data_IF_867625702299
#
_entry.id   IF_867625702299
#
_cell.length_a   1.000
_cell.length_b   1.000
_cell.length_c   1.000
_cell.angle_alpha   90.00
_cell.angle_beta   90.00
_cell.angle_gamma   90.00
#
_symmetry.space_group_name_H-M   'P 1'
#
loop_
_entity.id
_entity.type
_entity.pdbx_description
1 polymer ?
#
# COMPACT_ATOMS: atom_id res chain seq x y z
N UNK A 1 46.58 -22.68 25.03
CA UNK A 1 45.54 -23.42 24.86
C UNK A 1 44.61 -22.89 25.21
N UNK A 2 43.52 -23.37 23.16
CA UNK A 2 42.35 -22.83 22.98
C UNK A 2 41.53 -23.16 23.61
N UNK A 3 40.44 -22.04 24.28
CA UNK A 3 39.41 -22.36 24.62
C UNK A 3 38.41 -21.53 24.02
N UNK A 4 37.62 -22.09 23.01
CA UNK A 4 36.82 -21.07 22.06
C UNK A 4 35.18 -21.40 22.89
N UNK A 5 34.59 -20.33 23.13
CA UNK A 5 33.45 -20.37 24.10
C UNK A 5 32.45 -20.34 23.04
N UNK A 6 32.21 -21.20 22.42
CA UNK A 6 31.16 -21.40 21.25
C UNK A 6 29.75 -21.04 22.35
N UNK A 7 29.43 -19.58 22.29
CA UNK A 7 27.64 -19.90 22.38
C UNK A 7 26.96 -20.31 21.53
N UNK A 8 25.88 -21.21 21.91
CA UNK A 8 24.77 -21.60 20.76
C UNK A 8 24.21 -20.59 20.29
N UNK A 9 24.37 -20.71 19.41
CA UNK A 9 23.30 -20.18 17.83
C UNK A 9 22.26 -19.97 17.92
N UNK A 10 21.49 -18.84 18.54
CA UNK A 10 20.09 -18.84 18.35
C UNK A 10 19.47 -19.04 17.15
N UNK A 11 18.32 -20.21 17.03
CA UNK A 11 18.21 -20.62 16.15
C UNK A 11 17.22 -19.44 15.36
N UNK A 12 17.30 -19.19 14.08
CA UNK A 12 17.17 -18.06 13.38
C UNK A 12 15.46 -17.90 13.41
N UNK A 13 15.04 -16.40 13.56
CA UNK A 13 13.81 -16.33 14.10
C UNK A 13 12.96 -16.44 13.20
N UNK A 14 13.15 -16.62 11.61
CA UNK A 14 12.43 -16.99 10.17
C UNK A 14 11.36 -18.54 10.26
N UNK A 15 11.78 -19.05 11.31
CA UNK A 15 10.77 -20.27 10.81
C UNK A 15 9.38 -19.83 11.41
N UNK A 16 9.08 -19.38 12.07
CA UNK A 16 7.54 -19.68 12.36
C UNK A 16 6.90 -18.13 12.84
N UNK A 17 6.98 -16.84 11.97
CA UNK A 17 6.38 -16.02 11.60
C UNK A 17 5.09 -16.46 10.82
N UNK A 18 3.89 -16.46 11.05
CA UNK A 18 2.90 -16.76 9.97
C UNK A 18 3.38 -15.59 8.84
N UNK A 19 3.32 -16.03 7.37
CA UNK A 19 3.80 -15.35 6.30
C UNK A 19 3.38 -13.98 5.68
N UNK A 20 2.20 -13.74 6.65
CA UNK A 20 1.67 -12.74 6.82
C UNK A 20 1.29 -12.14 8.52
N UNK A 21 0.94 -10.79 7.98
CA UNK A 21 0.40 -10.01 9.07
C UNK A 21 -0.76 -9.22 8.55
N UNK A 22 -1.80 -9.16 9.60
CA UNK A 22 -2.89 -8.09 9.46
C UNK A 22 -2.91 -7.22 9.89
N UNK A 23 -2.74 -5.83 9.84
CA UNK A 23 -2.76 -4.85 10.20
C UNK A 23 -3.95 -4.33 10.47
N UNK A 24 -4.72 -3.94 11.48
CA UNK A 24 -5.99 -3.08 11.96
C UNK A 24 -5.18 -1.74 11.75
N UNK A 25 -5.76 -1.44 10.32
CA UNK A 25 -5.57 0.18 9.96
C UNK A 25 -6.34 1.28 10.04
N UNK A 26 -5.87 2.38 10.21
CA UNK A 26 -6.87 4.06 10.02
C UNK A 26 -6.00 4.50 8.93
N UNK A 27 -6.94 5.26 8.28
CA UNK A 27 -6.65 5.87 6.91
C UNK A 27 -7.65 7.18 7.08
N UNK A 28 -6.20 8.02 7.03
CA UNK A 28 -6.79 9.65 7.62
C UNK A 28 -6.20 10.31 6.31
N UNK A 29 -7.07 11.46 5.56
CA UNK A 29 -7.18 12.39 5.03
C UNK A 29 -7.26 13.51 5.24
N UNK A 30 -5.89 13.94 5.42
CA UNK A 30 -6.43 16.09 5.48
C UNK A 30 -6.16 16.83 4.31
N UNK A 31 -6.51 17.72 4.53
CA UNK A 31 -6.76 18.80 3.29
C UNK A 31 -7.08 20.09 4.08
N UNK A 32 -5.70 20.67 3.68
CA UNK A 32 -5.57 22.24 4.51
C UNK A 32 -5.95 23.41 3.42
N UNK A 33 -6.11 23.18 2.13
CA UNK A 33 -6.41 24.59 0.92
C UNK A 33 -8.13 24.26 1.02
N UNK A 34 -8.44 25.27 0.41
CA UNK A 34 -9.59 25.87 -0.19
C UNK A 34 -11.06 25.60 1.24
N UNK A 35 -11.32 24.27 1.87
CA UNK A 35 -11.55 23.55 2.95
C UNK A 35 -11.17 22.93 3.96
N UNK A 36 -10.71 23.68 5.38
CA UNK A 36 -9.85 22.45 5.92
C UNK A 36 -10.71 21.04 6.28
N UNK A 37 -10.36 20.46 6.19
CA UNK A 37 -11.37 18.75 5.94
C UNK A 37 -10.27 17.87 6.00
N UNK A 38 -10.72 17.14 7.64
CA UNK A 38 -10.16 15.68 7.88
C UNK A 38 -11.15 14.65 8.04
N UNK A 39 -11.21 13.58 7.14
CA UNK A 39 -11.78 12.28 6.56
C UNK A 39 -10.75 11.49 7.85
N UNK A 40 -11.13 10.53 7.93
CA UNK A 40 -10.55 8.90 8.61
C UNK A 40 -11.95 8.04 8.55
N UNK A 41 -11.37 6.58 8.21
CA UNK A 41 -11.78 5.66 8.08
C UNK A 41 -10.86 4.37 8.56
N UNK A 42 -11.56 2.99 9.13
CA UNK A 42 -10.57 1.80 9.55
C UNK A 42 -10.65 0.89 8.50
N UNK A 43 -9.76 -0.06 7.91
CA UNK A 43 -9.78 -0.91 7.18
C UNK A 43 -9.01 -2.01 7.65
N UNK A 44 -8.60 -3.08 6.99
CA UNK A 44 -7.47 -4.59 7.10
C UNK A 44 -6.62 -3.91 5.81
N UNK A 45 -5.41 -3.83 6.51
CA UNK A 45 -4.19 -4.25 5.49
C UNK A 45 -3.41 -5.07 5.74
N UNK A 46 -2.84 -5.97 4.29
CA UNK A 46 -2.11 -7.23 4.50
C UNK A 46 -1.00 -7.11 4.75
N UNK A 47 0.47 -7.64 5.25
CA UNK A 47 1.81 -7.71 4.29
C UNK A 47 1.85 -9.14 4.28
N UNK A 48 2.36 -9.44 3.19
CA UNK A 48 2.46 -10.44 3.06
C UNK A 48 3.86 -10.75 2.11
N UNK A 49 4.88 -12.16 2.28
CA UNK A 49 5.92 -11.93 1.37
C UNK A 49 4.82 -12.67 -0.32
N UNK A 50 5.52 -12.00 -1.52
CA UNK A 50 4.69 -11.79 -2.95
C UNK A 50 5.28 -13.43 -3.58
N UNK A 51 6.54 -14.05 -2.66
CA UNK A 51 6.53 -15.11 -2.67
C UNK A 51 5.88 -16.59 -2.38
N UNK A 52 6.00 -15.90 -0.84
CA UNK A 52 5.24 -17.11 -0.40
C UNK A 52 3.78 -16.65 0.26
N UNK A 53 2.84 -16.78 -0.94
CA UNK A 53 1.35 -16.09 -0.47
C UNK A 53 1.05 -16.61 0.35
N UNK A 54 0.05 -16.67 1.10
CA UNK A 54 -0.64 -17.25 2.75
C UNK A 54 -1.86 -17.84 2.02
N UNK A 55 -2.19 -19.51 2.85
CA UNK A 55 -3.06 -20.34 1.99
C UNK A 55 -3.70 -20.23 3.09
N UNK A 56 -5.20 -19.66 2.91
CA UNK A 56 -6.02 -19.85 3.58
C UNK A 56 -7.08 -21.26 3.59
N UNK A 57 -7.62 -21.72 4.84
CA UNK A 57 -8.70 -22.80 4.83
C UNK A 57 -9.54 -22.28 3.35
N UNK A 58 -9.95 -23.95 3.21
CA UNK A 58 -10.98 -23.56 2.06
C UNK A 58 -12.51 -22.65 2.11
N UNK A 59 -12.92 -22.68 3.40
CA UNK A 59 -13.91 -21.73 3.55
C UNK A 59 -13.80 -20.13 3.15
N UNK A 60 -12.31 -19.85 4.20
CA UNK A 60 -11.98 -19.01 4.23
C UNK A 60 -11.11 -17.96 2.52
N UNK A 61 -11.20 -19.04 1.54
CA UNK A 61 -10.43 -18.49 0.68
C UNK A 61 -11.40 -17.25 -0.58
N UNK A 62 -12.26 -17.21 -0.30
CA UNK A 62 -12.88 -16.31 -0.80
C UNK A 62 -12.95 -15.06 -0.72
N UNK A 63 -12.27 -14.77 0.48
CA UNK A 63 -12.45 -13.59 1.73
C UNK A 63 -10.90 -12.83 1.82
N UNK A 64 -9.73 -13.73 1.47
CA UNK A 64 -8.97 -12.88 1.23
C UNK A 64 -7.92 -13.61 -0.12
N UNK A 65 -7.96 -13.39 -1.15
CA UNK A 65 -7.19 -13.42 -2.58
C UNK A 65 -6.50 -12.45 -3.14
N UNK A 66 -4.88 -13.00 -3.48
CA UNK A 66 -3.74 -11.54 -3.86
C UNK A 66 -3.50 -12.55 -5.24
N UNK A 67 -3.79 -11.18 -5.86
CA UNK A 67 -4.01 -11.42 -7.79
C UNK A 67 -2.81 -10.51 -8.10
N UNK A 68 -1.84 -10.98 -9.15
CA UNK A 68 -1.01 -10.26 -10.12
C UNK A 68 -2.49 -9.28 -11.11
N UNK A 69 -3.11 -9.85 -11.36
CA UNK A 69 -4.33 -8.64 -11.93
C UNK A 69 -4.89 -7.44 -11.31
N UNK A 70 -4.20 -7.24 -9.68
CA UNK A 70 -5.04 -6.15 -9.00
C UNK A 70 -3.95 -5.69 -8.84
N UNK A 71 -3.07 -5.29 -9.45
CA UNK A 71 -1.56 -4.58 -9.16
C UNK A 71 -0.91 -4.67 -10.16
N UNK A 72 0.49 -3.95 -10.16
CA UNK A 72 1.35 -3.83 -11.84
C UNK A 72 1.52 -4.77 -12.24
N UNK A 73 2.11 -4.90 -13.37
CA UNK A 73 2.78 -5.91 -14.35
C UNK A 73 1.56 -6.37 -15.29
N UNK A 74 1.68 -7.68 -15.62
CA UNK A 74 1.36 -8.25 -16.72
C UNK A 74 -0.06 -9.08 -15.47
N UNK A 75 -1.27 -8.81 -15.54
CA UNK A 75 -2.61 -9.47 -14.84
C UNK A 75 -2.50 -10.83 -15.05
N UNK A 76 -1.89 -11.30 -16.03
CA UNK A 76 -1.88 -12.86 -16.14
C UNK A 76 -0.15 -13.94 -15.26
N UNK A 77 0.46 -12.39 -15.17
CA UNK A 77 1.69 -12.95 -14.38
C UNK A 77 1.63 -13.71 -12.80
N UNK A 78 2.75 -13.15 -11.85
CA UNK A 78 2.96 -13.40 -10.66
C UNK A 78 3.11 -12.03 -9.88
N UNK A 79 2.73 -11.64 -9.08
CA UNK A 79 2.93 -10.61 -7.88
C UNK A 79 4.92 -10.24 -7.92
N UNK A 80 5.46 -11.41 -7.80
CA UNK A 80 6.98 -11.70 -7.83
C UNK A 80 7.38 -11.08 -8.81
N UNK A 81 6.98 -11.74 -10.33
CA UNK A 81 7.76 -11.66 -11.14
C UNK A 81 7.27 -9.93 -12.09
N UNK A 82 6.04 -9.87 -11.52
CA UNK A 82 5.79 -8.31 -11.92
C UNK A 82 6.63 -7.21 -11.43
N UNK A 83 6.62 -7.19 -9.82
CA UNK A 83 7.86 -6.27 -8.90
C UNK A 83 9.59 -6.36 -9.67
N UNK A 84 9.73 -7.44 -9.64
CA UNK A 84 10.86 -7.81 -9.90
C UNK A 84 11.58 -7.55 -11.15
N UNK A 85 10.08 -7.44 -12.27
CA UNK A 85 10.61 -6.98 -13.90
C UNK A 85 10.93 -5.47 -13.55
N UNK A 86 9.97 -5.05 -12.91
CA UNK A 86 10.05 -3.50 -12.54
C UNK A 86 11.47 -3.07 -12.09
N UNK A 87 12.07 -3.90 -10.97
CA UNK A 87 12.81 -3.60 -10.38
C UNK A 87 14.65 -3.36 -11.15
N UNK A 88 14.17 -4.59 -11.88
CA UNK A 88 15.75 -5.15 -12.83
C UNK A 88 15.76 -4.21 -13.53
N UNK A 89 14.51 -3.67 -14.83
CA UNK A 89 14.08 -2.21 -15.65
C UNK A 89 15.13 -1.03 -15.06
N UNK A 90 15.19 -0.99 -13.71
CA UNK A 90 15.71 0.24 -13.11
C UNK A 90 17.18 -0.13 -12.12
N UNK A 91 17.06 -0.96 -12.59
CA UNK A 91 18.61 -1.44 -11.87
C UNK A 91 19.01 -1.37 -10.80
N UNK A 92 17.85 -2.20 -9.87
CA UNK A 92 17.39 -2.19 -8.87
C UNK A 92 17.34 -4.01 -8.49
N UNK A 93 18.05 -4.43 -7.17
CA UNK A 93 18.23 -6.03 -6.91
C UNK A 93 17.94 -6.20 -5.02
N UNK A 94 16.79 -7.20 -5.39
CA UNK A 94 15.87 -7.41 -3.91
C UNK A 94 16.18 -8.80 -3.71
N UNK A 95 16.44 -9.43 -2.69
CA UNK A 95 16.08 -10.30 -2.37
C UNK A 95 14.85 -11.03 -1.85
N UNK A 96 14.27 -10.27 -1.34
CA UNK A 96 12.97 -10.10 -0.42
C UNK A 96 12.04 -8.74 -1.02
N UNK A 97 11.00 -9.35 -1.27
CA UNK A 97 9.80 -8.31 -1.58
C UNK A 97 8.72 -8.65 -0.78
N UNK A 98 8.31 -7.88 0.09
CA UNK A 98 7.13 -7.71 0.96
C UNK A 98 5.79 -6.47 0.36
N UNK A 99 4.52 -7.50 0.35
CA UNK A 99 3.52 -6.58 -0.04
C UNK A 99 2.28 -6.41 0.86
N UNK A 100 2.00 -5.19 0.97
CA UNK A 100 1.15 -4.27 1.53
C UNK A 100 -0.06 -3.79 1.28
N UNK A 101 -0.93 -4.70 1.04
CA UNK A 101 -2.38 -4.61 -0.06
C UNK A 101 -3.45 -4.88 0.91
N UNK A 102 -4.64 -4.79 0.54
CA UNK A 102 -5.97 -5.30 0.67
C UNK A 102 -6.25 -6.09 0.21
N UNK A 103 -6.53 -7.28 0.70
CA UNK A 103 -6.75 -8.84 0.14
C UNK A 103 -8.41 -8.23 -0.95
N UNK A 104 -8.36 -9.04 -2.08
CA UNK A 104 -9.56 -9.61 -2.92
C UNK A 104 -10.59 -10.54 -2.19
N UNK A 105 -11.69 -9.41 -1.51
CA UNK A 105 -12.62 -10.19 -0.63
C UNK A 105 -13.88 -10.42 -1.36
N UNK A 106 -14.62 -11.27 -1.46
CA UNK A 106 -15.96 -11.93 -1.94
C UNK A 106 -15.85 -11.32 -3.40
N UNK A 107 -14.82 -11.48 -4.28
CA UNK A 107 -14.76 -11.07 -5.65
C UNK A 107 -14.35 -9.64 -5.45
N UNK A 108 -14.73 -8.89 -4.49
CA UNK A 108 -14.19 -6.89 -4.96
C UNK A 108 -12.95 -6.75 -3.84
N UNK A 109 -12.46 -6.25 -5.50
CA UNK A 109 -11.06 -5.41 -4.76
C UNK A 109 -10.75 -4.01 -4.49
N UNK A 110 -10.32 -3.56 -4.00
CA UNK A 110 -9.94 -1.63 -4.37
C UNK A 110 -8.67 -1.22 -3.23
N UNK A 111 -7.75 -1.44 -4.05
CA UNK A 111 -6.14 -1.00 -2.99
C UNK A 111 -6.46 0.52 -3.30
N UNK A 112 -6.45 1.23 -2.42
CA UNK A 112 -6.03 3.15 -3.02
C UNK A 112 -4.85 3.62 -2.74
N UNK A 113 -3.88 2.56 -2.21
CA UNK A 113 -2.00 2.57 -2.00
C UNK A 113 -2.03 1.01 -2.10
N UNK A 114 -0.92 0.07 -2.78
CA UNK A 114 -0.18 -0.96 -2.27
C UNK A 114 0.87 -0.63 -2.06
N UNK A 115 1.95 -1.00 -1.23
CA UNK A 115 3.24 -0.66 -1.29
C UNK A 115 3.89 -1.94 -1.08
N UNK A 116 5.12 -2.15 -2.28
CA UNK A 116 5.99 -3.29 -2.28
C UNK A 116 7.06 -2.83 -1.81
N UNK A 117 7.58 -3.40 -0.37
CA UNK A 117 8.44 -3.25 0.16
C UNK A 117 9.71 -4.17 -0.33
N UNK A 118 10.68 -3.45 -0.92
CA UNK A 118 11.92 -4.50 -1.75
C UNK A 118 13.26 -4.44 -0.75
N UNK A 119 13.76 -5.34 -0.41
CA UNK A 119 14.56 -5.80 0.79
C UNK A 119 15.82 -6.07 0.22
N UNK A 120 16.98 -6.22 0.56
CA UNK A 120 18.28 -6.79 0.47
C UNK A 120 18.88 -6.81 1.43
N UNK A 121 19.54 -8.36 1.65
CA UNK A 121 19.55 -8.52 3.46
C UNK A 121 19.09 -8.11 4.45
N UNK A 122 17.82 -8.04 4.13
CA UNK A 122 17.09 -6.96 5.50
C UNK A 122 16.61 -5.78 5.65
N UNK A 123 17.59 -4.97 5.04
CA UNK A 123 17.48 -3.70 4.18
C UNK A 123 16.31 -3.14 3.14
N UNK A 124 16.17 -2.31 3.49
CA UNK A 124 15.18 -1.66 2.17
C UNK A 124 15.71 -1.00 1.17
N UNK A 125 16.01 -1.84 0.35
CA UNK A 125 16.84 -0.85 -1.23
C UNK A 125 15.88 -0.21 -2.07
N UNK A 126 14.37 -0.35 -2.17
CA UNK A 126 13.14 0.44 -2.70
C UNK A 126 12.01 0.22 -1.89
N UNK A 127 11.19 1.04 -2.38
CA UNK A 127 9.74 0.85 -2.35
C UNK A 127 9.02 1.28 -3.81
N UNK A 128 7.86 0.25 -3.78
CA UNK A 128 7.03 0.68 -5.16
C UNK A 128 5.53 0.99 -4.60
N UNK A 129 5.61 2.35 -5.02
CA UNK A 129 4.06 2.70 -3.88
C UNK A 129 3.01 2.97 -5.28
N UNK A 130 2.10 2.32 -5.57
CA UNK A 130 1.16 1.46 -6.57
C UNK A 130 -0.23 2.40 -5.99
N UNK A 131 -0.96 3.22 -6.86
CA UNK A 131 -1.72 4.12 -6.45
C UNK A 131 -2.78 4.20 -7.27
N UNK A 132 -3.64 3.66 -6.58
CA UNK A 132 -5.43 3.67 -7.62
C UNK A 132 -6.08 4.41 -7.53
N UNK A 133 -7.03 5.33 -8.71
CA UNK A 133 -7.75 5.96 -8.74
C UNK A 133 -9.42 5.33 -8.67
N UNK A 134 -10.58 6.02 -8.26
CA UNK A 134 -11.77 5.84 -8.23
C UNK A 134 -12.38 5.37 -9.46
N UNK A 135 -11.54 6.00 -10.75
CA UNK A 135 -11.80 6.11 -12.44
C UNK A 135 -10.90 4.49 -12.76
N UNK A 136 -10.45 3.88 -12.20
CA UNK A 136 -10.04 2.48 -12.80
C UNK A 136 -9.15 2.50 -13.52
N UNK A 137 -8.49 3.94 -13.06
CA UNK A 137 -6.50 4.08 -13.29
C UNK A 137 -5.64 3.45 -12.40
N UNK A 138 -4.10 3.67 -12.23
CA UNK A 138 -3.49 2.89 -12.02
C UNK A 138 -2.03 3.58 -11.67
N UNK A 139 -0.95 4.05 -11.47
CA UNK A 139 0.01 4.81 -11.02
C UNK A 139 0.99 3.79 -10.26
N UNK A 140 2.32 3.73 -10.87
CA UNK A 140 3.50 3.13 -10.03
C UNK A 140 4.52 4.38 -9.41
N UNK A 141 4.83 4.48 -8.07
CA UNK A 141 5.87 5.37 -8.17
C UNK A 141 7.07 4.42 -7.62
N UNK A 142 8.33 4.48 -8.31
CA UNK A 142 9.36 3.76 -7.21
C UNK A 142 9.96 4.84 -6.85
N UNK A 143 10.42 4.40 -5.44
CA UNK A 143 11.06 4.98 -4.34
C UNK A 143 12.19 4.55 -3.85
N UNK A 144 13.91 5.20 -3.98
CA UNK A 144 14.76 4.86 -3.01
C UNK A 144 14.69 5.60 -2.17
N UNK A 145 14.12 4.99 -0.66
CA UNK A 145 13.65 5.42 0.64
C UNK A 145 15.19 5.80 1.01
N UNK A 146 15.10 6.81 2.06
CA UNK A 146 16.42 7.23 3.42
C UNK A 146 16.12 5.92 4.03
N UNK A 147 16.73 6.06 5.26
CA UNK A 147 16.68 4.99 6.59
C UNK A 147 15.78 4.80 7.65
N UNK A 148 14.89 6.57 7.29
CA UNK A 148 13.95 6.76 7.82
C UNK A 148 12.52 6.51 6.98
N UNK A 149 12.52 6.13 5.66
CA UNK A 149 11.88 5.51 4.82
C UNK A 149 11.08 6.83 3.53
N UNK A 150 11.77 7.83 3.73
CA UNK A 150 11.36 8.73 3.13
C UNK A 150 11.88 8.95 2.18
N UNK A 151 10.72 9.48 0.73
CA UNK A 151 11.17 9.50 -0.35
C UNK A 151 10.44 10.79 -1.45
N UNK A 152 10.78 11.67 -2.07
CA UNK A 152 10.07 12.66 -3.10
C UNK A 152 10.07 12.03 -4.39
N UNK A 153 8.28 11.99 -4.84
CA UNK A 153 8.26 11.89 -6.38
C UNK A 153 7.54 12.70 -7.16
N UNK A 154 8.08 13.61 -8.09
CA UNK A 154 6.77 14.54 -8.97
C UNK A 154 5.29 13.67 -8.71
N UNK A 155 4.41 14.64 -8.72
CA UNK A 155 3.05 13.89 -8.32
C UNK A 155 2.46 14.41 -10.42
N UNK A 156 2.76 12.70 -10.52
CA UNK A 156 2.06 12.69 -12.10
C UNK A 156 1.01 12.12 -12.25
N UNK A 157 0.04 11.58 -11.62
CA UNK A 157 -1.10 10.93 -11.46
C UNK A 157 -2.42 11.38 -11.02
N UNK A 158 -3.84 11.38 -11.72
CA UNK A 158 -4.50 11.73 -11.08
C UNK A 158 -5.91 10.98 -10.58
N UNK A 159 -5.42 11.72 -8.81
CA UNK A 159 -5.95 10.47 -8.23
C UNK A 159 -7.47 11.17 -7.78
N UNK A 160 -7.60 12.28 -7.72
CA UNK A 160 -8.67 13.09 -6.95
C UNK A 160 -8.92 14.54 -8.08
N UNK A 161 -10.12 14.71 -8.51
CA UNK A 161 -10.41 15.94 -8.95
C UNK A 161 -10.77 16.80 -8.19
N UNK A 162 -10.59 17.14 -6.78
CA UNK A 162 -10.19 17.72 -5.80
C UNK A 162 -8.65 18.17 -5.27
N UNK A 163 -7.76 17.53 -6.15
CA UNK A 163 -6.25 17.68 -5.70
C UNK A 163 -6.00 18.19 -7.08
N UNK A 164 -5.35 19.12 -6.77
CA UNK A 164 -4.46 19.92 -8.09
C UNK A 164 -3.57 19.00 -8.23
N UNK A 165 -3.13 19.09 -9.87
CA UNK A 165 -2.12 18.27 -10.94
C UNK A 165 -0.79 19.02 -10.43
N UNK A 166 0.66 17.84 -10.78
CA UNK A 166 1.29 18.77 -10.34
C UNK A 166 1.95 18.76 -8.62
N UNK A 167 3.19 19.15 -8.72
CA UNK A 167 3.74 19.21 -6.89
C UNK A 167 4.49 18.15 -7.16
N UNK A 168 4.63 18.00 -5.56
CA UNK A 168 5.65 16.76 -5.06
C UNK A 168 4.84 15.60 -4.25
N UNK A 169 4.99 14.55 -4.43
CA UNK A 169 4.38 13.77 -3.06
C UNK A 169 5.66 13.75 -2.34
N UNK A 170 5.86 13.93 -1.14
CA UNK A 170 6.79 13.37 0.01
C UNK A 170 6.45 12.10 0.60
N UNK A 171 6.58 11.06 0.39
CA UNK A 171 6.29 9.81 0.84
C UNK A 171 7.08 9.53 1.87
N UNK A 172 6.36 8.69 2.81
CA UNK A 172 7.14 7.96 3.90
C UNK A 172 6.64 6.46 4.15
N UNK A 173 7.15 5.39 4.25
CA UNK A 173 7.17 4.21 3.55
C UNK A 173 7.97 3.07 4.51
N UNK A 174 8.11 3.18 5.33
CA UNK A 174 9.40 2.51 6.51
C UNK A 174 8.24 0.86 6.63
N UNK A 175 9.71 0.05 6.25
CA UNK A 175 9.18 -1.40 6.61
C UNK A 175 8.26 -1.69 7.64
N UNK A 176 7.28 -2.11 7.41
CA UNK A 176 6.27 -2.40 8.73
C UNK A 176 6.51 -3.42 9.63
N UNK A 177 6.64 -3.20 10.91
CA UNK A 177 6.90 -4.18 11.98
C UNK A 177 5.51 -4.33 12.83
N UNK A 178 6.09 -4.92 13.86
CA UNK A 178 4.43 -4.50 14.64
C UNK A 178 3.25 -3.62 14.56
N UNK A 179 3.90 -2.45 13.84
CA UNK A 179 3.40 -1.10 13.37
C UNK A 179 3.41 -0.63 12.28
N UNK A 180 2.32 -0.45 11.59
CA UNK A 180 2.16 0.24 10.02
C UNK A 180 2.14 1.78 10.52
N UNK A 181 3.54 2.43 9.55
CA UNK A 181 2.99 3.77 8.97
C UNK A 181 3.79 4.32 7.80
N UNK A 182 2.62 4.59 7.33
CA UNK A 182 2.96 4.95 5.98
C UNK A 182 1.99 6.86 5.70
N UNK A 183 2.80 7.39 5.25
CA UNK A 183 2.38 8.71 4.90
C UNK A 183 2.48 9.27 3.67
N UNK A 184 1.47 9.92 2.82
CA UNK A 184 1.50 10.35 1.93
C UNK A 184 1.46 12.15 1.86
N UNK A 185 2.79 13.08 1.85
CA UNK A 185 1.96 14.44 2.04
C UNK A 185 1.95 15.02 0.11
N UNK A 186 1.13 16.09 -0.19
CA UNK A 186 1.16 16.85 -1.26
C UNK A 186 1.48 17.87 -1.04
N UNK A 187 3.41 17.79 -1.83
CA UNK A 187 3.49 19.83 -1.49
C UNK A 187 3.77 20.61 -2.64
N UNK A 188 3.14 21.94 -2.77
CA UNK A 188 3.14 22.77 -3.91
C UNK A 188 3.74 24.14 -3.45
N UNK A 189 4.79 23.88 -3.73
CA UNK A 189 5.70 25.63 -3.47
C UNK A 189 5.57 24.93 -1.71
N UNK A 190 5.61 26.87 -0.78
CA UNK A 190 5.24 26.34 0.40
C UNK A 190 4.48 25.93 1.32
N UNK A 191 3.03 25.40 0.24
CA UNK A 191 2.46 24.91 0.76
C UNK A 191 1.87 23.30 0.70
N UNK A 192 1.22 22.71 1.91
CA UNK A 192 0.94 21.21 2.05
C UNK A 192 -0.78 21.14 2.04
N UNK A 193 -1.10 21.35 0.96
CA UNK A 193 -2.43 21.04 0.29
C UNK A 193 -3.73 19.61 0.97
N UNK A 194 -2.70 18.69 1.01
CA UNK A 194 -2.87 17.29 1.43
C UNK A 194 -2.02 16.24 2.12
N UNK A 195 -2.19 15.58 3.04
CA UNK A 195 -1.83 14.57 3.87
C UNK A 195 -2.79 13.59 3.93
N UNK A 196 -2.14 12.38 3.80
CA UNK A 196 -3.03 11.01 3.84
C UNK A 196 -1.68 10.08 4.53
N UNK A 197 -2.59 9.52 5.42
CA UNK A 197 -1.64 8.51 6.50
C UNK A 197 -2.59 7.27 6.23
N UNK A 198 -1.65 6.04 6.17
CA UNK A 198 -2.22 4.69 7.12
C UNK A 198 -0.79 4.09 8.03
N UNK A 199 -1.99 3.91 8.90
CA UNK A 199 -1.53 3.67 10.28
C UNK A 199 -2.34 2.61 11.20
N UNK A 200 -1.68 1.58 11.78
CA UNK A 200 -2.23 0.62 12.42
C UNK A 200 -1.04 -0.49 13.04
N UNK A 201 -1.57 -1.01 14.01
CA UNK A 201 -1.25 -2.25 15.02
C UNK A 201 -1.24 -3.71 14.17
N UNK A 202 -0.02 -4.43 13.67
CA UNK A 202 0.08 -5.90 13.40
C UNK A 202 -0.58 -7.05 14.12
N UNK A 203 -0.93 -7.81 13.32
CA UNK A 203 -1.04 -9.08 14.39
C UNK A 203 -0.80 -10.43 13.36
N UNK A 204 -0.36 -11.55 13.88
CA UNK A 204 0.17 -12.29 12.58
C UNK A 204 -1.69 -13.22 12.14
N UNK A 205 -1.41 -13.07 10.85
CA UNK A 205 -2.80 -13.63 9.96
C UNK A 205 -3.31 -15.16 10.64
N UNK A 206 -3.24 -15.74 11.67
CA UNK A 206 -4.02 -17.10 11.99
C UNK A 206 -5.00 -16.69 11.57
N UNK A 207 -5.92 -18.28 11.74
CA UNK A 207 -7.59 -18.28 11.26
C UNK A 207 -8.03 -17.37 12.15
N UNK A 208 -7.86 -17.21 13.52
CA UNK A 208 -8.97 -16.68 14.51
C UNK A 208 -8.73 -15.09 13.77
N UNK A 209 -7.52 -14.73 13.84
CA UNK A 209 -7.38 -13.46 13.44
C UNK A 209 -7.93 -13.09 12.19
N UNK A 210 -7.98 -13.64 11.28
CA UNK A 210 -8.86 -13.87 9.74
C UNK A 210 -10.14 -13.12 9.77
N UNK A 211 -11.12 -14.73 10.66
CA UNK A 211 -12.20 -14.42 11.36
C UNK A 211 -12.53 -13.38 12.15
N UNK A 212 -11.78 -12.83 12.87
CA UNK A 212 -12.14 -11.94 13.77
C UNK A 212 -12.00 -10.44 12.67
N UNK A 213 -11.16 -10.06 12.09
CA UNK A 213 -11.88 -9.02 10.71
C UNK A 213 -11.96 -9.31 9.91
N UNK A 214 -12.95 -10.49 9.43
CA UNK A 214 -14.03 -10.38 8.63
C UNK A 214 -15.18 -10.07 9.52
N UNK A 215 -15.66 -10.67 10.09
CA UNK A 215 -16.70 -10.46 11.23
C UNK A 215 -16.66 -8.75 11.75
N UNK A 216 -15.49 -8.27 12.24
CA UNK A 216 -15.42 -6.78 12.74
C UNK A 216 -15.61 -5.93 11.54
N UNK A 217 -15.30 -6.04 10.45
CA UNK A 217 -15.58 -5.11 8.55
C UNK A 217 -15.93 -6.10 7.54
N UNK A 218 -16.93 -6.87 7.67
CA UNK A 218 -17.64 -7.20 6.38
C UNK A 218 -17.30 -7.01 5.37
N UNK A 219 -16.77 -7.23 4.09
CA UNK A 219 -16.56 -6.43 2.92
C UNK A 219 -16.31 -5.07 2.94
N UNK A 220 -14.89 -5.19 3.97
CA UNK A 220 -13.80 -3.79 3.93
C UNK A 220 -14.09 -3.24 2.97
N UNK A 221 -13.80 -3.72 1.72
CA UNK A 221 -13.19 -3.27 0.71
C UNK A 221 -14.46 -2.56 -0.34
N UNK A 222 -15.52 -3.25 -0.43
CA UNK A 222 -16.62 -2.33 -1.09
C UNK A 222 -16.61 -0.97 -0.25
N UNK A 223 -17.02 -1.38 1.44
CA UNK A 223 -16.71 -0.10 2.23
C UNK A 223 -16.26 0.87 2.10
N UNK A 224 -14.94 0.54 1.76
CA UNK A 224 -13.46 1.46 1.43
C UNK A 224 -14.01 2.30 0.10
N UNK A 225 -14.15 1.40 -0.69
CA UNK A 225 -14.88 2.07 -2.04
C UNK A 225 -16.23 3.04 -2.35
N UNK A 226 -16.96 2.32 -1.15
CA UNK A 226 -18.41 3.36 -0.96
C UNK A 226 -17.85 4.53 -0.44
N UNK A 227 -17.12 4.49 0.89
CA UNK A 227 -17.14 5.49 1.48
C UNK A 227 -16.17 6.94 0.35
N UNK A 228 -15.06 6.48 0.02
CA UNK A 228 -14.48 7.01 -0.79
C UNK A 228 -15.22 7.87 -1.81
N UNK A 229 -16.12 7.24 -2.84
CA UNK A 229 -17.07 7.56 -3.85
C UNK A 229 -18.11 8.19 -2.96
N UNK A 230 -18.48 8.00 -1.62
CA UNK A 230 -19.93 9.13 -0.98
C UNK A 230 -18.85 9.97 -0.60
N UNK A 231 -17.49 10.21 -0.45
CA UNK A 231 -16.34 11.48 0.27
C UNK A 231 -16.34 12.36 -1.16
N UNK A 232 -16.10 11.54 -2.27
CA UNK A 232 -16.15 12.73 -3.24
C UNK A 232 -17.00 13.27 -3.78
N UNK A 233 -18.69 12.38 -3.56
CA UNK A 233 -20.04 13.01 -4.12
C UNK A 233 -20.57 14.61 -2.69
N UNK A 234 -19.69 14.08 -1.71
CA UNK A 234 -20.14 15.09 -0.82
C UNK A 234 -19.30 16.45 -0.94
N UNK A 235 -17.92 16.22 -1.65
CA UNK A 235 -17.51 17.51 -1.71
C UNK A 235 -17.92 18.27 -2.91
N UNK A 236 -18.23 16.98 -3.94
CA UNK A 236 -18.63 17.78 -5.27
C UNK A 236 -19.60 18.58 -5.18
N UNK A 237 -21.35 17.94 -4.25
CA UNK A 237 -22.23 18.51 -3.67
C UNK A 237 -22.44 19.98 -3.05
N UNK A 238 -20.77 20.55 -2.57
CA UNK A 238 -20.46 21.57 -1.83
C UNK A 238 -19.60 22.38 -2.31
N UNK A 239 -19.91 22.29 -3.85
CA UNK A 239 -19.24 23.26 -4.83
C UNK A 239 -17.88 23.82 -4.86
N UNK A 240 -17.22 22.51 -3.96
CA UNK A 240 -15.61 22.61 -4.54
C UNK A 240 -15.04 22.42 -5.59
N UNK A 241 -14.37 23.38 -6.43
CA UNK A 241 -14.09 23.54 -8.14
C UNK A 241 -13.66 22.13 -8.10
N UNK A 242 -13.63 20.96 -9.15
CA UNK A 242 -12.93 19.92 -10.03
C UNK A 242 -12.15 20.54 -11.05
N UNK A 243 -11.16 20.10 -10.65
CA UNK A 243 -9.81 20.05 -11.16
C UNK A 243 -10.38 19.09 -12.61
N UNK A 244 -10.21 19.61 -13.98
CA UNK A 244 -10.49 19.05 -15.48
C UNK A 244 -9.56 17.67 -15.29
N UNK A 245 -10.39 16.81 -16.14
CA UNK A 245 -9.39 15.56 -15.88
C UNK A 245 -8.58 15.72 -17.11
N UNK A 246 -7.01 15.31 -17.08
CA UNK A 246 -6.30 15.44 -18.11
C UNK A 246 -6.70 14.06 -19.18
N UNK A 247 -6.85 14.10 -20.99
CA UNK A 247 -7.36 13.34 -21.53
C UNK A 247 -6.59 11.94 -21.64
N UNK A 248 -5.47 12.24 -20.90
CA UNK A 248 -4.70 10.98 -20.71
C UNK A 248 -4.46 9.90 -19.48
N UNK A 249 -5.58 10.88 -18.22
CA UNK A 249 -5.50 10.54 -17.23
C UNK A 249 -5.73 9.03 -16.84
N UNK A 250 -6.21 7.85 -17.98
CA UNK A 250 -6.26 6.75 -17.67
C UNK A 250 -4.84 6.51 -17.58
N UNK A 251 -3.68 6.77 -18.14
CA UNK A 251 -2.52 6.70 -17.14
C UNK A 251 -1.74 5.11 -17.13
N UNK A 252 -1.12 5.04 -18.39
CA UNK A 252 0.03 3.44 -18.94
C UNK A 252 0.61 3.33 -17.87
N UNK A 253 0.85 2.38 -17.94
CA UNK A 253 1.71 1.90 -16.81
C UNK A 253 3.34 2.22 -16.92
N UNK A 254 3.78 3.83 -16.23
CA UNK A 254 4.83 3.95 -16.16
C UNK A 254 5.54 4.44 -14.77
N UNK A 255 6.72 3.40 -14.71
CA UNK A 255 7.41 4.00 -13.20
C UNK A 255 8.38 4.85 -13.49
N UNK A 256 8.10 5.99 -12.59
CA UNK A 256 9.27 6.36 -11.99
C UNK A 256 9.43 6.66 -10.60
#
# INVERSE_FOLDING_TARGET
MVSLDERPVRPDRRADRANATIYRSVIRHQRTTSVARTFQYSSYYWLIDVEALPSLPPPLRPFARFRASDHLGDPAGTLAGNARQLLSDNGIDADQILLLTSPRTAGHVFNPLSVFYCLRGGEQVAAIAEVHNTYGGRHVYLLRPDDAGRDQVEKCFYVSPFLPMGGRYLMRTPVPGDRLSVSIALRIGPKTPFVATLTGDGVPATTGHIVAALLRWPLVTLRTSALIRWQGIRLWLRGIPVQPRPADATGGEQAR
#
